data_IF_484997590788
#
_entry.id   IF_484997590788
#
_cell.length_a   1.000
_cell.length_b   1.000
_cell.length_c   1.000
_cell.angle_alpha   90.00
_cell.angle_beta   90.00
_cell.angle_gamma   90.00
#
_symmetry.space_group_name_H-M   'P 1'
#
loop_
_entity.id
_entity.type
_entity.pdbx_description
1 polymer ?
#
# COMPACT_ATOMS: atom_id res chain seq x y z
N UNK A 1 17.58 -27.39 71.30
CA UNK A 1 17.03 -26.49 69.93
C UNK A 1 16.04 -27.11 69.64
N UNK A 2 14.73 -27.07 69.42
CA UNK A 2 13.46 -27.89 69.12
C UNK A 2 12.14 -27.32 69.47
N UNK A 3 11.61 -26.51 70.07
CA UNK A 3 10.20 -26.16 70.38
C UNK A 3 9.42 -24.81 69.51
N UNK A 4 10.43 -24.45 68.61
CA UNK A 4 9.66 -23.18 67.71
C UNK A 4 9.23 -23.20 66.78
N UNK A 5 9.29 -24.67 65.75
CA UNK A 5 8.70 -24.49 64.57
C UNK A 5 7.49 -25.42 64.32
N UNK A 6 6.90 -25.94 66.18
CA UNK A 6 5.28 -26.40 65.94
C UNK A 6 3.97 -25.45 65.61
N UNK A 7 4.84 -24.03 66.48
CA UNK A 7 3.73 -23.23 66.88
C UNK A 7 3.06 -22.22 65.56
N UNK A 8 4.27 -21.97 64.40
CA UNK A 8 4.25 -21.37 63.29
C UNK A 8 3.31 -22.12 61.77
N UNK A 9 3.18 -23.14 62.07
CA UNK A 9 2.75 -24.08 60.90
C UNK A 9 1.40 -24.22 61.50
N UNK A 10 0.99 -24.40 62.80
CA UNK A 10 -0.74 -24.24 63.01
C UNK A 10 -1.03 -23.38 62.86
N UNK A 11 -0.57 -21.82 62.67
CA UNK A 11 -0.95 -20.86 62.47
C UNK A 11 -0.99 -20.20 61.37
N UNK A 12 -0.42 -21.01 60.44
CA UNK A 12 -0.61 -21.04 59.07
C UNK A 12 -2.03 -21.98 58.67
N UNK A 13 -1.93 -22.54 58.84
CA UNK A 13 -3.33 -23.95 58.73
C UNK A 13 -4.25 -23.42 59.04
N UNK A 14 -4.77 -22.48 60.15
CA UNK A 14 -5.98 -22.04 60.65
C UNK A 14 -6.48 -20.85 60.05
N UNK A 15 -4.83 -19.84 59.21
CA UNK A 15 -5.44 -18.89 58.36
C UNK A 15 -6.21 -19.20 57.02
N UNK A 16 -5.33 -20.45 56.70
CA UNK A 16 -5.95 -20.73 55.33
C UNK A 16 -7.31 -21.16 55.46
N UNK A 17 -7.99 -22.36 56.63
CA UNK A 17 -8.52 -22.79 56.53
C UNK A 17 -9.90 -21.72 56.94
N UNK A 18 -9.36 -20.14 57.56
CA UNK A 18 -10.82 -19.55 57.91
C UNK A 18 -10.59 -18.57 56.23
N UNK A 19 -9.75 -18.07 55.64
CA UNK A 19 -9.43 -17.62 54.31
C UNK A 19 -10.20 -18.37 53.26
N UNK A 20 -10.44 -19.80 53.17
CA UNK A 20 -11.27 -20.76 52.28
C UNK A 20 -12.65 -20.56 52.08
N UNK A 21 -13.48 -20.83 53.87
CA UNK A 21 -14.43 -20.53 54.53
C UNK A 21 -15.20 -19.39 54.19
N UNK A 22 -14.51 -18.16 54.48
CA UNK A 22 -14.99 -16.89 53.50
C UNK A 22 -15.16 -17.05 52.36
N UNK A 23 -14.50 -17.35 51.12
CA UNK A 23 -14.19 -17.05 49.86
C UNK A 23 -15.60 -18.70 49.42
N UNK A 24 -15.44 -19.47 50.48
CA UNK A 24 -16.46 -20.69 50.04
C UNK A 24 -18.05 -19.72 50.37
N UNK A 25 -17.80 -19.34 51.49
CA UNK A 25 -19.46 -18.52 51.74
C UNK A 25 -19.74 -17.75 51.14
N UNK A 26 -18.99 -16.42 50.77
CA UNK A 26 -19.33 -15.52 50.16
C UNK A 26 -19.59 -16.08 48.60
N UNK A 27 -18.85 -17.51 47.93
CA UNK A 27 -19.72 -18.01 46.40
C UNK A 27 -20.72 -18.57 46.79
N UNK A 28 -21.45 -19.22 48.19
CA UNK A 28 -22.86 -19.79 48.30
C UNK A 28 -23.77 -19.04 49.02
N UNK A 29 -23.54 -17.65 48.74
CA UNK A 29 -24.15 -16.57 49.18
C UNK A 29 -24.79 -15.31 47.64
N UNK A 30 -24.15 -16.05 46.65
CA UNK A 30 -23.94 -15.03 45.46
C UNK A 30 -24.65 -16.64 44.58
N UNK A 31 -25.93 -17.12 44.52
CA UNK A 31 -26.23 -18.07 43.86
C UNK A 31 -26.38 -17.08 42.28
N UNK A 32 -25.46 -17.33 41.48
CA UNK A 32 -25.59 -17.03 40.04
C UNK A 32 -24.60 -15.74 39.38
N UNK A 33 -23.41 -15.79 40.02
CA UNK A 33 -22.24 -14.89 38.85
C UNK A 33 -22.00 -15.63 37.89
N UNK A 34 -23.22 -16.55 36.98
CA UNK A 34 -22.87 -16.83 36.13
C UNK A 34 -24.47 -17.25 35.37
N UNK A 35 -24.86 -16.10 34.61
CA UNK A 35 -26.27 -16.05 34.00
C UNK A 35 -26.24 -17.02 32.78
N UNK A 36 -27.23 -17.82 32.92
CA UNK A 36 -27.46 -19.09 31.95
C UNK A 36 -27.13 -17.53 30.45
N UNK A 37 -25.91 -18.50 29.79
CA UNK A 37 -25.57 -17.86 28.38
C UNK A 37 -26.85 -17.15 27.59
N UNK A 38 -28.21 -18.38 27.71
CA UNK A 38 -29.36 -17.76 26.88
C UNK A 38 -30.22 -16.61 27.57
N UNK A 39 -29.76 -16.33 28.78
CA UNK A 39 -30.27 -15.15 30.08
C UNK A 39 -29.21 -13.91 29.59
N UNK A 40 -28.31 -13.77 29.62
CA UNK A 40 -27.05 -12.87 28.60
C UNK A 40 -27.37 -12.35 27.29
N UNK A 41 -27.43 -13.91 26.19
CA UNK A 41 -27.90 -13.34 24.88
C UNK A 41 -29.05 -12.42 24.72
N UNK A 42 -30.27 -12.76 25.46
CA UNK A 42 -31.37 -12.32 25.33
C UNK A 42 -31.17 -10.87 25.65
N UNK A 43 -30.87 -10.36 26.79
CA UNK A 43 -30.25 -9.21 27.55
C UNK A 43 -29.57 -8.57 26.14
N UNK A 44 -28.77 -8.94 26.06
CA UNK A 44 -27.47 -7.94 24.95
C UNK A 44 -28.35 -7.82 23.75
N UNK A 45 -28.92 -8.85 23.41
CA UNK A 45 -30.21 -8.71 21.79
C UNK A 45 -31.20 -7.61 22.04
N UNK A 46 -32.12 -7.70 23.21
CA UNK A 46 -32.76 -6.41 23.42
C UNK A 46 -32.08 -5.33 24.08
N UNK A 47 -31.15 -5.17 24.26
CA UNK A 47 -30.33 -3.97 24.66
C UNK A 47 -30.23 -3.69 23.19
N UNK A 48 -29.36 -3.92 22.55
CA UNK A 48 -29.00 -3.13 21.07
C UNK A 48 -29.87 -3.43 20.13
N UNK A 49 -31.33 -3.46 19.99
CA UNK A 49 -32.60 -3.33 19.35
C UNK A 49 -32.96 -2.13 20.23
N UNK A 50 -32.69 -1.80 21.33
CA UNK A 50 -33.67 -0.96 21.95
C UNK A 50 -32.67 0.39 21.99
N UNK A 51 -31.56 0.58 21.68
CA UNK A 51 -30.30 1.04 21.36
C UNK A 51 -29.10 1.27 19.95
N UNK A 52 -30.58 1.42 19.01
CA UNK A 52 -29.97 1.06 17.52
C UNK A 52 -28.50 2.19 17.40
N UNK A 53 -28.27 3.54 18.11
CA UNK A 53 -27.11 4.44 18.22
C UNK A 53 -25.57 3.61 18.56
N UNK A 54 -26.24 2.32 19.04
CA UNK A 54 -24.40 1.92 19.67
C UNK A 54 -24.14 1.54 18.28
N UNK A 55 -24.43 0.90 17.17
CA UNK A 55 -24.21 -0.06 16.04
C UNK A 55 -23.36 1.56 15.20
N UNK A 56 -24.33 2.96 15.33
CA UNK A 56 -23.79 4.03 14.55
C UNK A 56 -22.65 4.66 15.46
N UNK A 57 -22.15 4.40 16.92
CA UNK A 57 -21.08 4.73 17.69
C UNK A 57 -19.83 3.88 17.35
N UNK A 58 -20.34 2.42 17.29
CA UNK A 58 -19.67 1.55 16.93
C UNK A 58 -18.80 1.69 15.47
N UNK A 59 -19.40 2.05 14.58
CA UNK A 59 -19.19 2.43 12.92
C UNK A 59 -18.48 3.26 13.19
N UNK A 60 -18.68 4.34 13.76
CA UNK A 60 -17.90 5.80 13.89
C UNK A 60 -16.59 5.56 14.46
N UNK A 61 -16.59 4.32 15.40
CA UNK A 61 -15.16 4.58 16.39
C UNK A 61 -14.32 3.74 15.02
N UNK A 62 -15.09 2.85 15.21
CA UNK A 62 -14.16 1.77 13.99
C UNK A 62 -13.40 2.70 12.86
N UNK A 63 -14.17 3.45 12.06
CA UNK A 63 -13.95 4.54 11.10
C UNK A 63 -13.03 5.41 11.53
N UNK A 64 -12.52 5.59 12.91
CA UNK A 64 -11.60 6.50 13.37
C UNK A 64 -10.33 5.80 13.55
N UNK A 65 -10.83 4.49 13.86
CA UNK A 65 -9.04 3.77 14.20
C UNK A 65 -8.76 3.77 12.57
N UNK A 66 -9.64 3.21 11.75
CA UNK A 66 -8.80 2.99 10.41
C UNK A 66 -8.22 4.07 10.38
N UNK A 67 -9.13 5.13 10.02
CA UNK A 67 -8.41 6.80 9.75
C UNK A 67 -7.02 7.04 10.47
N UNK A 68 -6.82 7.02 11.59
CA UNK A 68 -5.72 7.21 12.35
C UNK A 68 -4.82 5.71 11.39
N UNK A 69 -5.47 4.52 11.69
CA UNK A 69 -4.60 4.01 11.72
C UNK A 69 -3.34 3.85 9.77
N UNK A 70 -4.52 4.55 8.98
CA UNK A 70 -3.80 4.71 7.80
C UNK A 70 -3.38 6.37 7.63
N UNK A 71 -3.38 7.18 8.53
CA UNK A 71 -2.67 8.21 8.64
C UNK A 71 -1.11 7.98 9.26
N UNK A 72 -1.04 7.17 10.02
CA UNK A 72 0.19 6.62 10.83
C UNK A 72 0.86 6.45 9.30
N UNK A 73 0.24 4.97 8.63
CA UNK A 73 0.83 4.63 7.26
C UNK A 73 1.65 5.44 6.57
N UNK A 74 0.86 6.58 6.39
CA UNK A 74 1.33 7.48 5.19
C UNK A 74 2.21 8.39 6.17
N UNK A 75 2.19 8.73 7.31
CA UNK A 75 3.17 9.82 7.55
C UNK A 75 4.66 8.49 8.08
N UNK A 76 4.60 7.84 7.95
CA UNK A 76 5.55 6.52 8.31
C UNK A 76 6.37 6.75 6.17
N UNK A 77 5.18 6.01 5.47
CA UNK A 77 5.43 6.06 4.11
C UNK A 77 6.31 7.56 3.64
N UNK A 78 6.02 8.55 3.98
CA UNK A 78 6.54 9.75 4.19
C UNK A 78 7.80 10.28 4.34
N UNK A 79 8.32 9.88 5.53
CA UNK A 79 9.26 9.90 6.43
C UNK A 79 10.35 9.07 5.69
N UNK A 80 9.81 7.94 5.06
CA UNK A 80 10.94 6.84 4.32
C UNK A 80 11.36 7.55 3.11
N UNK A 81 10.82 8.40 2.53
CA UNK A 81 10.49 8.83 1.14
C UNK A 81 12.90 9.24 0.99
N UNK A 82 12.77 9.94 1.76
CA UNK A 82 13.94 10.68 1.46
C UNK A 82 14.92 9.62 1.09
N UNK A 83 15.05 8.67 1.81
CA UNK A 83 16.40 7.48 1.75
C UNK A 83 15.81 6.41 0.95
N UNK A 84 14.32 6.43 -0.10
CA UNK A 84 14.16 5.72 -0.42
C UNK A 84 14.28 6.06 -2.40
N UNK A 85 14.38 7.66 -1.97
CA UNK A 85 15.21 8.55 -3.35
C UNK A 85 15.65 7.92 -4.44
N UNK A 86 16.98 7.82 -4.17
CA UNK A 86 17.70 6.64 -5.32
C UNK A 86 17.19 5.70 -5.80
N UNK A 87 16.07 4.37 -5.40
CA UNK A 87 15.37 3.74 -5.60
C UNK A 87 14.78 4.03 -7.01
N UNK A 88 13.67 5.52 -5.87
CA UNK A 88 12.43 5.83 -7.28
C UNK A 88 12.92 6.63 -8.44
N UNK A 89 14.66 7.46 -7.86
CA UNK A 89 14.60 7.78 -9.16
C UNK A 89 15.43 7.45 -10.41
N UNK A 90 15.86 6.58 -10.55
CA UNK A 90 16.55 5.99 -11.04
C UNK A 90 15.95 4.84 -11.84
N UNK A 91 16.06 5.31 -13.09
CA UNK A 91 14.96 4.40 -14.12
C UNK A 91 15.65 3.22 -14.56
N UNK A 92 14.44 1.92 -15.26
CA UNK A 92 15.38 1.05 -15.71
C UNK A 92 15.32 1.02 -16.48
N UNK A 93 16.58 1.03 -17.70
CA UNK A 93 17.08 1.36 -19.04
C UNK A 93 16.19 2.69 -19.40
N UNK A 94 15.56 2.45 -20.29
CA UNK A 94 14.85 3.62 -21.16
C UNK A 94 13.22 4.01 -20.32
N UNK A 95 13.45 3.46 -19.15
CA UNK A 95 11.70 3.93 -18.51
C UNK A 95 11.94 5.26 -17.75
N UNK A 96 12.07 5.82 -18.92
CA UNK A 96 11.63 7.35 -18.23
C UNK A 96 11.57 8.19 -19.42
N UNK A 97 10.99 9.52 -19.21
CA UNK A 97 10.87 10.94 -20.09
C UNK A 97 11.20 12.17 -19.55
N UNK A 98 11.03 13.39 -19.85
CA UNK A 98 11.64 14.68 -19.91
C UNK A 98 12.68 14.95 -20.20
N UNK A 99 13.36 15.61 -19.68
CA UNK A 99 14.82 16.11 -19.30
C UNK A 99 15.61 14.97 -18.19
N UNK A 100 16.89 14.19 -18.66
CA UNK A 100 17.67 13.35 -18.01
C UNK A 100 18.21 14.31 -16.75
N UNK A 101 18.24 15.45 -17.40
CA UNK A 101 18.56 16.59 -15.90
C UNK A 101 17.98 17.06 -14.96
N UNK A 102 16.43 17.13 -15.36
CA UNK A 102 15.44 17.51 -14.75
C UNK A 102 15.64 18.23 -12.95
N UNK A 103 15.49 18.88 -12.67
CA UNK A 103 15.06 19.89 -11.64
C UNK A 103 14.57 19.28 -10.45
N UNK A 104 13.20 18.47 -10.55
CA UNK A 104 12.43 18.09 -10.27
C UNK A 104 12.05 16.39 -10.97
N UNK A 105 12.40 15.43 -10.11
CA UNK A 105 11.84 13.92 -10.39
C UNK A 105 10.59 13.88 -10.08
N UNK A 106 9.33 13.62 -11.23
CA UNK A 106 8.87 12.52 -10.91
C UNK A 106 8.37 11.02 -11.44
N UNK A 107 8.18 10.20 -9.97
CA UNK A 107 8.60 9.00 -10.10
C UNK A 107 6.67 8.58 -10.27
N UNK A 108 6.43 7.71 -11.42
CA UNK A 108 5.29 7.55 -11.14
C UNK A 108 5.00 5.89 -11.29
N UNK A 109 4.43 4.90 -10.61
CA UNK A 109 3.90 3.49 -10.24
C UNK A 109 2.75 3.58 -11.12
N UNK A 110 2.58 2.54 -12.30
CA UNK A 110 1.60 2.73 -13.16
C UNK A 110 1.49 0.94 -13.11
N UNK A 111 -0.05 0.87 -13.63
CA UNK A 111 -0.49 -0.73 -14.16
C UNK A 111 -1.41 -0.40 -15.54
N UNK A 112 -1.05 -1.39 -16.76
CA UNK A 112 -1.65 -1.34 -18.16
C UNK A 112 -3.23 -1.27 -17.83
N UNK A 113 -3.68 -2.17 -16.97
CA UNK A 113 -4.99 -2.24 -16.66
C UNK A 113 -5.78 -1.52 -16.14
N UNK A 114 -5.20 -0.57 -15.54
CA UNK A 114 -5.62 0.99 -14.26
C UNK A 114 -6.63 1.62 -15.66
N UNK A 115 -7.58 2.01 -15.72
CA UNK A 115 -8.21 3.15 -15.69
C UNK A 115 -8.11 4.55 -15.70
N UNK A 116 -7.02 4.63 -14.15
CA UNK A 116 -7.14 6.07 -13.13
C UNK A 116 -5.13 6.36 -14.06
N UNK A 117 -4.84 5.44 -14.53
CA UNK A 117 -3.16 5.15 -14.69
C UNK A 117 -3.39 5.67 -16.41
N UNK A 118 -4.61 5.21 -16.95
CA UNK A 118 -4.60 6.25 -18.51
C UNK A 118 -5.17 6.83 -18.46
N UNK A 119 -6.56 7.62 -17.50
CA UNK A 119 -6.55 8.97 -17.32
C UNK A 119 -5.50 9.71 -17.02
N UNK A 120 -4.53 9.74 -16.26
CA UNK A 120 -3.36 10.74 -15.77
C UNK A 120 -2.69 10.81 -16.91
N UNK A 121 -2.51 9.99 -17.92
CA UNK A 121 -1.43 10.41 -19.02
C UNK A 121 -1.28 11.65 -19.59
N UNK A 122 -2.95 12.20 -20.12
CA UNK A 122 -2.79 13.50 -20.96
C UNK A 122 -1.97 14.67 -20.35
N UNK A 123 -2.62 14.61 -18.08
CA UNK A 123 -1.65 15.78 -17.61
C UNK A 123 -0.13 15.45 -17.67
N UNK A 124 0.06 14.30 -17.85
CA UNK A 124 1.72 14.01 -17.66
C UNK A 124 2.63 14.34 -18.70
N UNK A 125 1.63 14.49 -19.79
CA UNK A 125 2.46 14.24 -21.40
C UNK A 125 2.52 15.62 -21.13
N UNK A 126 1.72 16.68 -21.35
CA UNK A 126 1.00 18.14 -20.75
C UNK A 126 2.23 18.65 -20.42
N UNK A 127 2.58 18.25 -18.85
CA UNK A 127 3.86 18.44 -18.18
C UNK A 127 4.99 18.06 -18.55
N UNK A 128 5.21 17.23 -19.31
CA UNK A 128 6.59 16.94 -19.75
C UNK A 128 6.90 17.88 -21.18
N UNK A 129 5.75 18.24 -21.75
CA UNK A 129 5.88 18.87 -22.68
C UNK A 129 6.27 20.89 -22.74
N UNK A 130 5.57 21.01 -21.52
CA UNK A 130 5.35 22.58 -21.11
C UNK A 130 6.59 22.83 -19.91
N UNK A 131 7.16 22.03 -18.66
CA UNK A 131 8.20 22.08 -18.05
C UNK A 131 9.50 21.45 -18.63
N UNK A 132 10.52 21.90 -19.57
CA UNK A 132 11.38 21.46 -19.88
C UNK A 132 12.35 20.99 -18.53
N UNK A 133 12.20 21.37 -17.33
CA UNK A 133 12.92 20.75 -16.57
C UNK A 133 12.28 19.55 -15.59
N UNK A 134 11.70 19.18 -15.91
CA UNK A 134 10.82 18.19 -15.08
C UNK A 134 11.54 16.41 -16.18
N UNK A 135 12.24 15.64 -15.10
CA UNK A 135 11.86 14.52 -15.29
C UNK A 135 11.04 13.13 -14.82
N UNK A 136 10.51 12.42 -15.69
CA UNK A 136 9.73 11.43 -15.43
C UNK A 136 10.51 9.66 -15.09
N UNK A 137 9.85 8.99 -14.60
CA UNK A 137 10.93 7.74 -14.32
C UNK A 137 9.10 6.89 -13.93
N UNK A 138 9.25 5.64 -14.83
CA UNK A 138 8.32 5.04 -14.46
C UNK A 138 8.63 3.83 -14.10
N UNK A 139 7.69 3.66 -13.12
CA UNK A 139 7.59 2.37 -12.45
C UNK A 139 6.49 1.37 -12.80
N UNK A 140 6.75 0.06 -13.47
CA UNK A 140 5.98 -0.98 -13.54
C UNK A 140 5.90 -1.35 -12.44
N UNK A 141 4.66 -1.27 -11.96
CA UNK A 141 3.77 -1.76 -10.67
C UNK A 141 2.13 -2.39 -10.97
N UNK A 142 2.36 -3.79 -11.32
CA UNK A 142 1.32 -4.54 -12.28
C UNK A 142 0.62 -5.16 -10.39
N UNK A 143 -0.89 -4.79 -9.99
CA UNK A 143 -1.45 -4.99 -9.06
C UNK A 143 -2.52 -5.30 -9.46
N UNK A 144 -2.92 -5.83 -10.58
CA UNK A 144 -4.91 -5.60 -11.50
C UNK A 144 -4.69 -6.95 -12.02
N UNK A 145 -3.57 -7.88 -12.07
CA UNK A 145 -3.46 -9.67 -12.33
C UNK A 145 -2.57 -9.96 -13.19
N UNK A 146 -2.51 -10.92 -13.84
CA UNK A 146 -1.55 -11.60 -14.77
C UNK A 146 -1.57 -10.90 -15.93
N UNK A 147 -2.50 -10.17 -16.44
CA UNK A 147 -2.28 -9.62 -17.69
C UNK A 147 -1.38 -8.73 -17.18
N UNK A 148 -1.62 -7.74 -16.42
CA UNK A 148 -0.42 -6.67 -16.23
C UNK A 148 0.83 -6.95 -15.86
N UNK A 149 1.21 -8.19 -15.34
CA UNK A 149 2.19 -8.41 -14.48
C UNK A 149 3.10 -8.95 -16.45
N UNK A 150 2.60 -9.79 -17.20
CA UNK A 150 2.87 -9.71 -18.92
C UNK A 150 2.90 -8.60 -19.26
N UNK A 151 2.13 -7.48 -19.34
CA UNK A 151 2.29 -6.15 -19.88
C UNK A 151 3.69 -5.52 -19.64
N UNK A 152 3.61 -5.56 -17.88
CA UNK A 152 4.92 -5.10 -17.55
C UNK A 152 6.08 -5.22 -18.08
N UNK A 153 6.39 -6.71 -17.84
CA UNK A 153 7.24 -7.41 -18.05
C UNK A 153 7.68 -7.07 -19.85
N UNK A 154 6.92 -6.64 -20.67
CA UNK A 154 6.98 -6.11 -21.78
C UNK A 154 7.60 -5.01 -22.18
N UNK A 155 6.86 -4.08 -21.45
CA UNK A 155 7.06 -2.95 -21.01
C UNK A 155 9.31 -2.60 -20.78
N UNK A 156 9.13 -3.37 -19.80
CA UNK A 156 10.95 -3.43 -18.84
C UNK A 156 11.89 -4.07 -20.46
N UNK A 157 10.63 -4.96 -21.04
CA UNK A 157 12.01 -5.42 -22.25
C UNK A 157 11.89 -4.58 -23.74
N UNK A 158 11.26 -3.95 -23.47
CA UNK A 158 10.73 -2.54 -24.51
C UNK A 158 11.94 -1.52 -23.95
N UNK A 159 12.30 -1.04 -22.58
CA UNK A 159 12.85 -0.36 -21.87
C UNK A 159 14.41 -0.42 -22.09
N UNK A 160 15.21 -1.70 -22.56
CA UNK A 160 16.47 -2.38 -22.43
C UNK A 160 16.81 -2.33 -24.16
N UNK A 161 15.67 -1.85 -24.90
CA UNK A 161 15.81 -1.97 -26.05
C UNK A 161 15.69 -0.08 -26.36
N UNK A 162 15.81 0.70 -25.64
CA UNK A 162 15.42 2.20 -26.10
C UNK A 162 14.14 2.52 -26.10
N UNK A 163 13.12 0.89 -25.99
CA UNK A 163 11.98 1.25 -26.71
C UNK A 163 10.30 1.54 -25.81
N UNK A 164 10.98 1.75 -24.58
CA UNK A 164 9.73 2.34 -23.45
C UNK A 164 8.61 2.77 -23.60
N UNK A 165 8.58 3.95 -24.19
CA UNK A 165 7.52 4.99 -24.03
C UNK A 165 7.42 4.58 -25.43
N UNK A 166 7.47 4.50 -26.62
CA UNK A 166 6.53 4.31 -27.84
C UNK A 166 5.80 2.56 -27.79
N UNK A 167 6.37 1.53 -26.78
CA UNK A 167 5.57 0.23 -26.53
C UNK A 167 4.28 0.87 -25.56
N UNK A 168 4.76 1.70 -24.37
CA UNK A 168 4.02 2.28 -23.00
C UNK A 168 2.92 3.01 -23.86
N UNK A 169 3.10 4.06 -24.66
CA UNK A 169 1.89 4.72 -24.88
C UNK A 169 1.00 3.86 -25.90
N UNK A 170 1.70 3.15 -26.85
CA UNK A 170 0.78 1.96 -27.71
C UNK A 170 0.27 1.01 -26.66
N UNK A 171 0.26 0.64 -25.62
CA UNK A 171 -0.30 -0.03 -24.89
C UNK A 171 -1.87 0.48 -24.12
N UNK A 172 -1.11 1.78 -23.79
CA UNK A 172 -2.33 2.93 -23.24
C UNK A 172 -3.14 2.64 -24.15
N UNK A 173 -2.94 2.70 -25.42
CA UNK A 173 -4.28 3.03 -26.10
C UNK A 173 -4.64 2.40 -26.61
N UNK A 174 -4.74 1.41 -25.98
CA UNK A 174 -5.39 -0.22 -26.48
C UNK A 174 -6.74 0.35 -25.13
N UNK A 175 -7.46 -0.93 -25.18
CA UNK A 175 -8.59 -1.19 -24.39
C UNK A 175 -8.00 -1.75 -22.56
N UNK A 176 -6.70 -1.97 -23.26
CA UNK A 176 -6.04 -2.90 -21.78
C UNK A 176 -5.32 -3.74 -22.07
N UNK A 177 -4.11 -4.46 -21.38
CA UNK A 177 -3.46 -5.62 -21.38
C UNK A 177 -4.28 -7.16 -22.05
N UNK A 178 -3.76 -7.01 -23.07
CA UNK A 178 -4.23 -8.90 -23.23
C UNK A 178 -3.32 -8.94 -24.48
N UNK A 179 -2.80 -10.40 -24.75
CA UNK A 179 -1.94 -11.06 -25.85
C UNK A 179 -1.98 -10.48 -26.78
N UNK A 180 -3.46 -9.98 -27.75
CA UNK A 180 -3.31 -9.29 -28.64
C UNK A 180 -2.92 -7.75 -28.63
N UNK A 181 -3.30 -6.91 -27.54
CA UNK A 181 -2.85 -5.43 -27.63
C UNK A 181 -1.36 -5.12 -27.30
N UNK A 182 -0.98 -6.45 -26.32
CA UNK A 182 0.20 -6.51 -26.45
C UNK A 182 1.44 -6.79 -27.26
N UNK A 183 0.99 -7.99 -28.45
CA UNK A 183 1.61 -7.57 -29.75
C UNK A 183 1.35 -6.73 -30.66
N UNK A 184 0.91 -6.21 -30.40
CA UNK A 184 0.05 -4.84 -31.70
C UNK A 184 0.97 -4.13 -30.72
N UNK A 185 1.23 -3.18 -29.62
CA UNK A 185 2.01 -1.95 -28.92
C UNK A 185 3.36 -3.11 -29.66
N UNK A 186 3.62 -4.15 -29.45
CA UNK A 186 5.01 -4.29 -29.65
C UNK A 186 5.66 -4.48 -31.09
N UNK A 187 4.92 -4.32 -31.83
CA UNK A 187 4.80 -4.13 -33.58
C UNK A 187 4.91 -2.73 -33.94
N UNK A 188 3.76 -1.77 -33.10
CA UNK A 188 3.85 -0.59 -33.20
C UNK A 188 4.94 0.18 -32.71
N UNK A 189 5.49 -0.04 -31.62
CA UNK A 189 7.02 0.13 -31.05
C UNK A 189 8.33 -0.08 -31.98
N UNK A 190 7.95 -0.83 -32.90
CA UNK A 190 9.30 -1.75 -34.12
C UNK A 190 10.20 -2.69 -33.15
N UNK A 191 9.85 -3.13 -32.24
CA UNK A 191 10.86 -3.68 -31.52
C UNK A 191 11.26 -5.38 -31.93
N UNK A 192 12.41 -5.91 -31.88
CA UNK A 192 12.44 -7.01 -32.04
C UNK A 192 11.81 -8.30 -31.30
N UNK A 193 10.96 -8.70 -31.93
CA UNK A 193 10.40 -9.66 -30.84
C UNK A 193 10.88 -10.56 -29.81
N UNK A 194 11.93 -11.46 -30.77
CA UNK A 194 12.61 -12.66 -30.43
C UNK A 194 13.27 -11.88 -29.49
N UNK A 195 13.94 -10.78 -29.22
CA UNK A 195 14.77 -10.51 -28.18
C UNK A 195 13.79 -9.93 -26.74
N UNK A 196 12.83 -9.44 -27.34
CA UNK A 196 11.67 -8.93 -26.19
C UNK A 196 11.57 -10.40 -25.76
N UNK A 197 11.13 -11.62 -26.41
CA UNK A 197 10.10 -12.48 -25.47
C UNK A 197 11.29 -13.11 -24.44
N UNK A 198 12.45 -13.19 -25.28
CA UNK A 198 13.95 -13.52 -23.99
C UNK A 198 13.88 -12.54 -23.15
N UNK A 199 13.85 -11.36 -22.89
CA UNK A 199 14.52 -9.79 -22.48
C UNK A 199 13.28 -10.35 -20.84
N UNK A 200 12.15 -10.34 -21.87
CA UNK A 200 10.74 -10.23 -20.64
C UNK A 200 10.36 -11.77 -20.18
N UNK A 201 11.57 -12.91 -19.59
CA UNK A 201 11.32 -13.65 -19.26
C UNK A 201 12.61 -13.96 -18.07
N UNK A 202 13.21 -12.91 -18.24
CA UNK A 202 14.76 -12.54 -17.69
C UNK A 202 14.81 -12.11 -16.18
N UNK A 203 15.75 -12.84 -15.38
CA UNK A 203 15.38 -12.38 -13.63
C UNK A 203 15.50 -11.04 -13.75
N UNK A 204 16.31 -9.92 -14.50
CA UNK A 204 16.81 -8.91 -14.50
C UNK A 204 15.58 -7.93 -14.48
N UNK A 205 14.27 -8.59 -15.08
CA UNK A 205 12.92 -7.95 -15.02
C UNK A 205 12.02 -8.55 -14.13
N UNK A 206 12.20 -9.45 -13.59
CA UNK A 206 11.51 -9.88 -12.44
C UNK A 206 12.04 -9.35 -10.93
N UNK A 207 13.48 -9.17 -11.20
CA UNK A 207 13.63 -8.48 -9.98
C UNK A 207 13.49 -7.22 -9.94
N UNK A 208 13.39 -6.47 -11.27
CA UNK A 208 12.70 -4.88 -11.03
C UNK A 208 11.36 -4.55 -10.45
N UNK A 209 10.51 -5.87 -10.94
CA UNK A 209 9.22 -5.67 -11.08
C UNK A 209 8.93 -6.03 -9.16
N UNK A 210 9.69 -6.72 -8.42
CA UNK A 210 9.21 -7.13 -7.32
C UNK A 210 10.05 -6.13 -6.46
N UNK A 211 11.57 -5.74 -7.07
CA UNK A 211 11.97 -4.34 -6.10
C UNK A 211 10.88 -2.65 -6.50
N UNK A 212 10.34 -2.93 -7.96
CA UNK A 212 8.97 -1.70 -7.51
C UNK A 212 7.67 -2.11 -6.29
N UNK A 213 7.50 -3.05 -6.64
CA UNK A 213 6.75 -3.92 -5.39
C UNK A 213 7.10 -3.39 -3.88
N UNK A 214 8.23 -3.86 -3.64
CA UNK A 214 8.96 -3.71 -2.39
C UNK A 214 9.21 -2.01 -1.89
N UNK A 215 9.07 -1.46 -3.20
CA UNK A 215 9.08 0.04 -2.63
C UNK A 215 7.58 0.77 -2.67
N UNK A 216 6.45 0.44 -3.24
CA UNK A 216 4.95 0.57 -3.39
C UNK A 216 4.83 -0.32 -1.83
N UNK A 217 5.04 -1.26 -1.51
CA UNK A 217 4.88 -1.64 0.07
C UNK A 217 5.22 -0.24 1.20
N UNK A 218 6.88 -0.23 0.98
CA UNK A 218 7.22 0.56 1.53
C UNK A 218 6.72 2.31 2.13
N UNK A 219 5.81 2.75 0.71
CA UNK A 219 5.33 3.97 0.35
C UNK A 219 4.24 3.45 0.97
N UNK A 220 3.58 2.73 1.52
CA UNK A 220 2.23 2.55 1.55
C UNK A 220 1.18 2.71 0.53
N UNK A 221 1.81 2.49 -1.01
CA UNK A 221 1.40 2.23 -1.83
C UNK A 221 0.11 1.47 -2.29
N UNK A 222 -1.30 1.85 -1.98
CA UNK A 222 -2.51 0.91 -2.11
C UNK A 222 -3.21 0.81 -3.51
N UNK A 223 -2.85 1.40 -4.57
CA UNK A 223 -3.36 1.67 -5.74
C UNK A 223 -2.44 2.25 -6.60
N UNK A 224 -2.93 1.96 -8.03
CA UNK A 224 -2.52 2.74 -8.72
C UNK A 224 -2.96 4.04 -9.36
N UNK A 225 -2.59 5.11 -10.22
CA UNK A 225 -1.38 5.18 -10.11
C UNK A 225 -1.27 5.86 -8.72
N UNK A 226 0.51 5.28 -8.20
CA UNK A 226 1.03 6.43 -7.33
C UNK A 226 2.23 7.25 -7.60
N UNK A 227 2.47 8.36 -7.08
CA UNK A 227 3.31 9.41 -7.41
C UNK A 227 4.41 9.65 -6.46
N UNK A 228 5.63 9.58 -6.81
CA UNK A 228 7.20 10.91 -5.71
C UNK A 228 6.95 11.84 -6.86
N UNK A 229 6.93 12.86 -6.42
CA UNK A 229 7.09 14.16 -6.88
C UNK A 229 7.93 15.16 -5.69
N UNK A 230 9.42 14.70 -5.93
CA UNK A 230 10.47 15.55 -5.05
C UNK A 230 10.45 14.21 -4.34
N UNK A 231 9.54 15.23 -2.84
CA UNK A 231 10.14 14.38 -1.62
C UNK A 231 8.12 14.09 -1.32
N UNK A 232 7.09 14.39 -2.27
CA UNK A 232 6.44 14.08 -1.57
C UNK A 232 5.50 12.90 -2.56
N UNK A 233 4.70 12.29 -2.16
CA UNK A 233 3.94 11.43 -2.19
C UNK A 233 2.68 11.41 -2.44
N UNK A 234 2.17 11.04 -3.51
CA UNK A 234 0.48 11.74 -4.19
C UNK A 234 -0.11 10.40 -4.28
N UNK A 235 -1.03 9.50 -4.10
CA UNK A 235 -2.11 8.42 -4.48
C UNK A 235 -3.13 8.79 -5.34
N UNK A 236 -3.48 8.04 -6.42
CA UNK A 236 -4.62 8.16 -7.24
C UNK A 236 -4.08 8.71 -8.66
N UNK A 237 -5.42 8.97 -9.24
CA UNK A 237 -4.80 10.19 -10.71
C UNK A 237 -4.57 11.53 -10.57
N UNK A 238 -4.53 11.72 -10.95
CA UNK A 238 -3.61 13.47 -11.64
C UNK A 238 -3.63 13.67 -12.48
N UNK A 239 -3.81 14.93 -12.65
CA UNK A 239 -4.30 15.95 -14.04
C UNK A 239 -3.10 16.58 -14.01
N UNK A 240 -2.92 17.16 -15.10
CA UNK A 240 -2.17 18.63 -15.78
C UNK A 240 -1.70 19.21 -14.59
N UNK A 241 -3.00 20.04 -13.58
CA UNK A 241 -2.81 21.41 -12.33
C UNK A 241 -2.19 20.55 -11.14
N UNK A 242 -2.54 19.60 -10.97
CA UNK A 242 -2.34 18.74 -9.37
C UNK A 242 -0.47 18.16 -9.91
N UNK A 243 0.22 17.58 -11.03
CA UNK A 243 1.18 17.62 -11.31
C UNK A 243 2.49 19.26 -10.91
N UNK A 244 1.51 19.90 -11.35
CA UNK A 244 2.36 21.50 -11.84
C UNK A 244 2.39 21.85 -10.39
N UNK A 245 1.57 21.73 -9.14
CA UNK A 245 1.33 22.31 -7.98
C UNK A 245 2.09 21.12 -7.32
N UNK A 246 2.32 20.04 -7.98
CA UNK A 246 3.24 19.10 -7.28
C UNK A 246 4.46 19.30 -7.45
N UNK A 247 4.93 19.58 -8.53
CA UNK A 247 6.62 19.92 -9.01
C UNK A 247 6.80 21.70 -8.54
N UNK A 248 5.78 22.42 -7.98
CA UNK A 248 6.21 23.68 -7.67
C UNK A 248 6.46 23.55 -5.76
N UNK A 249 5.83 22.44 -5.27
CA UNK A 249 5.91 22.60 -4.10
C UNK A 249 7.41 21.53 -3.63
N UNK A 250 7.54 20.78 -4.66
CA UNK A 250 8.70 20.09 -4.75
C UNK A 250 9.80 20.83 -5.15
N UNK A 251 10.07 21.69 -5.94
CA UNK A 251 10.90 23.20 -5.99
C UNK A 251 11.09 24.16 -4.90
N UNK A 252 10.25 24.21 -4.01
CA UNK A 252 10.40 25.41 -2.86
C UNK A 252 11.00 24.54 -1.91
N UNK A 253 11.45 22.80 -2.31
CA UNK A 253 11.58 22.30 -0.47
C UNK A 253 12.92 21.69 -1.12
N UNK A 254 13.89 22.17 -2.19
CA UNK A 254 14.97 22.16 -2.16
C UNK A 254 16.02 23.13 -1.02
#
# INVERSE_FOLDING_TARGET
MTRSRLFFASALLLAAVLGGLVVLGLQAMLPGIGGNKAQVERIVHSYLLENPSILRDMMEKLQQQEAAEAQKAQDGAQAAVPAALPALTTPFASAWAGNPNGDVTVTVFMDYACGYCRASLPGLAELIAKDSNVRVVYREYPVLGEASVVAARFALAAAQQGKFRAFHDALFASDGPSNASISDALTKAGLDLAATQRLANSDAIAREIDANHRLGVKLAMNGTPAWVVGKQILYGARDYQALVDAVAIARKAK
#
